data_IF_179415718500
#
_entry.id   IF_179415718500
#
_cell.length_a   1.000
_cell.length_b   1.000
_cell.length_c   1.000
_cell.angle_alpha   90.00
_cell.angle_beta   90.00
_cell.angle_gamma   90.00
#
_symmetry.space_group_name_H-M   'P 1'
#
loop_
_entity.id
_entity.type
_entity.pdbx_description
1 polymer ?
#
# COMPACT_ATOMS: atom_id res chain seq x y z
N UNK A 1 92.66 -2.02 25.67
CA UNK A 1 92.06 -1.23 27.20
C UNK A 1 90.87 -0.72 26.82
N UNK A 2 89.20 -1.21 27.30
CA UNK A 2 88.35 -0.88 26.92
C UNK A 2 87.16 -1.48 26.31
N UNK A 3 86.56 -2.46 26.97
CA UNK A 3 85.61 -3.23 26.29
C UNK A 3 84.33 -2.77 25.68
N UNK A 4 84.17 -2.55 24.71
CA UNK A 4 82.97 -2.36 24.47
C UNK A 4 82.02 -3.60 24.40
N UNK A 5 80.56 -3.85 25.15
CA UNK A 5 79.67 -4.76 25.00
C UNK A 5 78.61 -4.38 24.48
N UNK A 6 78.39 -5.38 23.28
CA UNK A 6 77.34 -4.95 21.96
C UNK A 6 75.84 -5.63 22.76
N UNK A 7 75.08 -4.43 23.19
CA UNK A 7 73.85 -5.33 23.50
C UNK A 7 72.92 -5.24 22.40
N UNK A 8 72.78 -6.81 22.03
CA UNK A 8 71.85 -7.14 21.28
C UNK A 8 70.46 -6.75 21.22
N UNK A 9 69.52 -6.02 21.36
CA UNK A 9 67.79 -5.91 21.82
C UNK A 9 67.44 -6.44 20.48
N UNK A 10 66.62 -7.31 21.13
CA UNK A 10 65.63 -8.16 20.07
C UNK A 10 64.19 -7.41 19.71
N UNK A 11 64.16 -7.10 18.74
CA UNK A 11 62.46 -6.06 18.65
C UNK A 11 61.69 -7.06 18.25
N UNK A 12 60.30 -7.19 19.08
CA UNK A 12 59.20 -8.11 18.89
C UNK A 12 58.30 -7.37 18.49
N UNK A 13 58.41 -7.15 17.04
CA UNK A 13 56.58 -6.59 15.92
C UNK A 13 55.33 -7.71 16.73
N UNK A 14 54.76 -7.06 17.15
CA UNK A 14 53.39 -7.29 17.08
C UNK A 14 52.79 -7.06 16.37
N UNK A 15 52.44 -8.17 15.53
CA UNK A 15 51.26 -7.85 14.21
C UNK A 15 50.27 -7.73 14.83
N UNK A 16 49.46 -6.78 14.60
CA UNK A 16 47.94 -6.48 15.40
C UNK A 16 47.53 -7.02 13.72
N UNK A 17 46.86 -7.97 13.34
CA UNK A 17 45.61 -8.41 12.66
C UNK A 17 44.61 -7.39 12.76
N UNK A 18 44.34 -6.22 12.23
CA UNK A 18 43.08 -5.59 12.09
C UNK A 18 42.16 -5.94 11.37
N UNK A 19 41.51 -7.20 12.08
CA UNK A 19 40.12 -8.12 11.03
C UNK A 19 39.11 -7.18 11.35
N UNK A 20 38.96 -5.89 10.23
CA UNK A 20 37.83 -5.22 10.21
C UNK A 20 37.35 -6.31 9.32
N UNK A 21 35.87 -6.94 10.20
CA UNK A 21 34.58 -7.19 9.88
C UNK A 21 34.18 -5.96 9.49
N UNK A 22 34.27 -5.63 8.34
CA UNK A 22 33.17 -4.70 7.66
C UNK A 22 31.68 -5.10 8.15
N UNK A 23 30.96 -4.55 9.02
CA UNK A 23 29.65 -4.69 9.83
C UNK A 23 29.21 -3.77 8.43
N UNK A 24 28.84 -4.89 7.42
CA UNK A 24 27.68 -3.98 6.14
C UNK A 24 26.56 -3.84 7.10
N UNK A 25 26.13 -2.45 7.85
CA UNK A 25 25.03 -2.05 8.34
C UNK A 25 24.31 -1.83 6.55
N UNK A 26 23.80 -3.31 6.31
CA UNK A 26 22.48 -2.46 5.66
C UNK A 26 21.86 -1.60 5.68
N UNK A 27 21.43 -0.15 5.09
CA UNK A 27 20.60 1.15 5.61
C UNK A 27 19.36 0.34 6.03
N UNK A 28 18.47 0.71 6.85
CA UNK A 28 17.29 0.34 7.39
C UNK A 28 16.03 0.41 5.96
N UNK A 29 15.43 -0.78 5.75
CA UNK A 29 14.59 -0.74 4.72
C UNK A 29 13.66 0.30 5.07
N UNK A 30 12.56 0.92 3.91
CA UNK A 30 11.53 1.81 4.08
C UNK A 30 11.06 1.97 4.80
N UNK A 31 10.36 2.70 6.02
CA UNK A 31 9.60 2.72 7.12
C UNK A 31 8.17 2.02 6.84
N UNK A 32 7.73 1.56 5.72
CA UNK A 32 6.68 0.97 4.84
C UNK A 32 6.73 -0.29 4.57
N UNK A 33 5.16 -1.31 4.64
CA UNK A 33 5.18 -2.41 4.26
C UNK A 33 4.30 -2.42 2.19
N UNK A 34 5.12 -2.86 1.40
CA UNK A 34 4.76 -3.26 0.28
C UNK A 34 4.12 -4.40 -0.06
N UNK A 35 2.57 -4.69 -0.27
CA UNK A 35 1.98 -5.95 -0.65
C UNK A 35 2.40 -6.25 -2.11
N UNK A 36 2.80 -7.46 -2.19
CA UNK A 36 3.16 -8.03 -3.87
C UNK A 36 2.21 -9.55 -3.73
N UNK A 37 1.97 -10.06 -2.50
CA UNK A 37 1.42 -11.00 -3.04
C UNK A 37 0.57 -11.62 -3.89
N UNK A 38 0.00 -12.93 -4.00
CA UNK A 38 -0.96 -13.18 -4.92
C UNK A 38 -2.32 -11.95 -5.24
N UNK A 39 -2.63 -11.70 -6.06
CA UNK A 39 -3.94 -10.51 -6.30
C UNK A 39 -5.27 -12.00 -5.89
N UNK A 40 -6.09 -11.10 -5.27
CA UNK A 40 -7.72 -11.35 -4.97
C UNK A 40 -8.57 -10.29 -5.46
N UNK A 41 -9.46 -11.04 -6.26
CA UNK A 41 -10.50 -10.52 -6.75
C UNK A 41 -12.06 -10.21 -5.69
N UNK A 42 -12.20 -9.12 -5.42
CA UNK A 42 -13.41 -8.70 -4.95
C UNK A 42 -14.44 -8.38 -5.48
N UNK A 43 -15.78 -8.69 -5.42
CA UNK A 43 -17.05 -8.77 -6.39
C UNK A 43 -18.06 -7.56 -5.20
N UNK A 44 -18.95 -6.44 -5.22
CA UNK A 44 -19.84 -6.19 -4.65
C UNK A 44 -20.96 -6.31 -5.61
N UNK A 45 -21.94 -7.04 -5.65
CA UNK A 45 -22.57 -7.26 -6.18
C UNK A 45 -23.45 -5.92 -6.89
N UNK A 46 -24.27 -5.59 -7.63
CA UNK A 46 -25.55 -4.74 -8.31
C UNK A 46 -26.49 -4.70 -6.44
N UNK A 47 -27.08 -3.74 -6.43
CA UNK A 47 -28.20 -3.64 -5.65
C UNK A 47 -27.83 -4.13 -4.10
N UNK A 48 -26.58 -4.61 -3.74
CA UNK A 48 -26.17 -5.17 -2.12
C UNK A 48 -26.32 -4.13 -1.38
N UNK A 49 -26.27 -4.61 -0.10
CA UNK A 49 -26.36 -3.95 0.92
C UNK A 49 -24.82 -3.87 1.39
N UNK A 50 -24.86 -2.56 1.48
CA UNK A 50 -22.99 -2.06 1.78
C UNK A 50 -22.54 -2.52 3.71
N UNK A 51 -23.95 -2.76 4.57
CA UNK A 51 -23.57 -3.09 5.37
C UNK A 51 -23.17 -4.72 5.44
N UNK A 52 -23.69 -5.11 4.82
CA UNK A 52 -23.25 -6.97 4.68
C UNK A 52 -21.82 -6.72 4.79
N UNK A 53 -21.22 -7.24 5.74
CA UNK A 53 -19.88 -8.14 5.82
C UNK A 53 -19.33 -8.71 4.12
N UNK A 54 -20.47 -9.43 3.79
CA UNK A 54 -20.18 -10.21 2.15
C UNK A 54 -19.85 -9.04 1.15
N UNK A 55 -20.29 -7.77 1.47
CA UNK A 55 -20.40 -6.63 0.11
C UNK A 55 -19.25 -6.16 0.63
N UNK A 56 -18.34 -5.99 1.39
CA UNK A 56 -16.90 -5.60 1.93
C UNK A 56 -15.88 -5.92 2.15
N UNK A 57 -14.69 -5.65 1.23
CA UNK A 57 -13.43 -6.46 1.32
C UNK A 57 -12.81 -5.88 2.57
N UNK A 58 -13.12 -6.47 3.01
CA UNK A 58 -11.77 -5.99 4.32
C UNK A 58 -10.18 -6.48 4.82
N UNK A 59 -9.64 -5.61 4.07
CA UNK A 59 -7.87 -5.60 3.70
C UNK A 59 -7.69 -5.65 4.78
N UNK A 60 -7.76 -4.91 6.03
CA UNK A 60 -6.83 -5.05 7.09
C UNK A 60 -7.98 -4.79 8.32
N UNK A 61 -7.65 -5.08 10.23
CA UNK A 61 -8.51 -4.13 11.14
C UNK A 61 -9.35 -2.36 10.62
N UNK A 62 -8.24 -1.67 9.66
CA UNK A 62 -8.56 -0.09 9.42
C UNK A 62 -9.21 -0.16 8.58
N UNK A 63 -9.09 -1.08 7.37
CA UNK A 63 -9.63 -0.87 6.45
C UNK A 63 -10.86 -1.89 5.65
N UNK A 64 -11.92 -1.56 5.45
CA UNK A 64 -13.20 -2.31 4.59
C UNK A 64 -13.81 -1.65 3.46
N UNK A 65 -13.08 -1.63 2.22
CA UNK A 65 -13.56 -1.12 0.96
C UNK A 65 -14.94 -1.28 0.46
N UNK A 66 -15.79 -0.64 0.27
CA UNK A 66 -17.19 -0.86 0.18
C UNK A 66 -17.91 0.14 -0.59
N UNK A 67 -18.96 -0.14 -1.11
CA UNK A 67 -19.67 1.77 -2.09
C UNK A 67 -21.49 1.03 -1.70
N UNK A 68 -21.82 2.35 -1.49
CA UNK A 68 -23.63 2.24 -1.53
C UNK A 68 -23.88 1.62 -2.24
N UNK A 69 -25.45 1.10 -1.64
CA UNK A 69 -26.55 0.34 -2.59
C UNK A 69 -26.94 0.34 -3.94
N UNK A 70 -27.08 2.05 -4.06
CA UNK A 70 -27.61 2.65 -5.38
C UNK A 70 -26.64 3.51 -5.60
N UNK A 71 -25.07 3.46 -5.27
CA UNK A 71 -24.44 3.90 -6.26
C UNK A 71 -23.10 4.61 -5.33
N UNK A 72 -23.09 6.13 -5.56
CA UNK A 72 -22.20 6.81 -4.62
C UNK A 72 -20.49 6.06 -5.14
N UNK A 73 -19.37 6.76 -4.30
CA UNK A 73 -18.07 6.54 -4.25
C UNK A 73 -18.41 5.08 -4.07
N UNK A 74 -16.99 4.96 -3.21
CA UNK A 74 -16.85 3.90 -2.49
C UNK A 74 -16.51 4.45 -1.31
N UNK A 75 -16.45 3.83 -0.02
CA UNK A 75 -15.86 3.96 1.36
C UNK A 75 -15.16 3.22 2.44
N UNK A 76 -15.02 3.83 3.71
CA UNK A 76 -14.27 2.37 3.95
C UNK A 76 -15.45 1.89 5.60
N UNK A 77 -16.05 1.18 5.20
CA UNK A 77 -17.04 0.57 6.14
C UNK A 77 -16.56 0.33 7.23
N UNK A 78 -15.26 0.46 7.70
CA UNK A 78 -14.83 0.48 9.41
C UNK A 78 -15.04 1.84 10.14
N UNK A 79 -15.02 2.64 8.78
CA UNK A 79 -14.99 4.07 9.77
C UNK A 79 -15.71 5.41 9.39
N UNK A 80 -17.02 4.47 8.37
CA UNK A 80 -17.55 5.39 7.47
C UNK A 80 -18.97 4.67 7.32
N UNK A 81 -20.28 5.23 7.51
CA UNK A 81 -21.47 4.23 6.76
C UNK A 81 -22.16 5.05 5.28
N UNK A 82 -21.36 5.82 4.88
CA UNK A 82 -21.51 6.26 3.61
C UNK A 82 -20.52 6.84 2.79
N UNK A 83 -20.19 6.99 1.56
CA UNK A 83 -19.03 7.80 0.54
C UNK A 83 -19.63 9.20 0.99
N UNK A 84 -18.50 9.82 1.35
CA UNK A 84 -18.14 11.72 1.37
C UNK A 84 -17.27 11.74 0.16
N UNK A 85 -18.09 12.49 -0.70
CA UNK A 85 -17.47 13.03 -2.36
C UNK A 85 -16.46 13.87 -1.85
N UNK A 86 -14.98 13.34 -2.35
CA UNK A 86 -13.72 13.50 -2.30
C UNK A 86 -13.26 13.61 -1.35
N UNK A 87 -13.63 12.97 -0.36
CA UNK A 87 -12.99 12.39 1.05
C UNK A 87 -12.78 11.23 0.87
N UNK A 88 -13.50 10.33 0.98
CA UNK A 88 -13.92 8.87 0.86
C UNK A 88 -12.43 7.68 0.04
N UNK A 89 -12.35 6.70 0.08
CA UNK A 89 -12.00 6.42 1.35
C UNK A 89 -11.39 6.97 2.92
N UNK A 90 -11.95 6.90 3.81
CA UNK A 90 -10.85 7.61 4.71
C UNK A 90 -9.86 6.38 5.37
N UNK A 91 -8.73 6.83 5.73
CA UNK A 91 -7.59 6.37 6.15
C UNK A 91 -7.12 5.66 4.79
N UNK A 92 -7.05 6.14 3.35
CA UNK A 92 -6.63 5.85 2.22
C UNK A 92 -6.32 6.76 1.85
N UNK A 93 -5.06 6.42 0.74
CA UNK A 93 -4.70 7.53 -0.35
C UNK A 93 -4.64 6.75 -1.70
N UNK A 94 -4.65 7.66 -2.38
CA UNK A 94 -4.45 6.57 -3.67
C UNK A 94 -3.70 7.52 -5.08
N UNK A 95 -2.67 6.40 -5.58
CA UNK A 95 -2.14 6.91 -6.80
C UNK A 95 -2.51 6.14 -8.17
N UNK A 96 -2.54 6.85 -9.53
CA UNK A 96 -2.37 5.95 -10.42
C UNK A 96 -0.84 5.77 -10.88
N UNK A 97 -0.50 4.58 -11.23
CA UNK A 97 0.91 4.14 -11.37
C UNK A 97 1.07 2.77 -11.01
N UNK A 98 2.20 2.29 -10.58
CA UNK A 98 2.77 1.15 -10.72
C UNK A 98 3.62 1.09 -9.09
N UNK A 99 3.20 -0.41 -8.10
CA UNK A 99 3.77 0.07 -7.02
C UNK A 99 5.62 -0.43 -6.90
N UNK A 100 6.10 -0.34 -8.39
CA UNK A 100 7.44 -0.01 -8.22
C UNK A 100 7.87 1.33 -7.55
N UNK A 101 7.09 2.14 -8.01
CA UNK A 101 7.64 3.62 -8.56
C UNK A 101 6.46 4.61 -7.07
N UNK A 102 6.03 3.80 -6.25
CA UNK A 102 6.04 4.38 -5.00
C UNK A 102 6.43 4.99 -4.66
N UNK A 103 7.66 5.44 -4.37
CA UNK A 103 7.83 6.53 -3.49
C UNK A 103 8.14 7.65 -4.52
N UNK A 104 7.85 7.68 -5.66
CA UNK A 104 7.66 8.65 -7.14
C UNK A 104 6.40 9.32 -6.96
N UNK A 105 5.22 8.27 -6.78
CA UNK A 105 3.97 8.28 -6.78
C UNK A 105 3.27 9.29 -6.11
N UNK A 106 2.25 10.16 -7.00
CA UNK A 106 1.26 11.63 -5.75
C UNK A 106 0.37 10.92 -5.55
N UNK A 107 0.48 10.96 -3.85
CA UNK A 107 -1.39 10.34 -3.50
C UNK A 107 -2.21 11.16 -3.09
N UNK A 108 -3.53 11.18 -3.60
CA UNK A 108 -4.62 12.36 -3.04
C UNK A 108 -5.72 10.80 -2.65
N UNK A 109 -6.97 11.95 -2.58
CA UNK A 109 -8.36 11.16 -2.28
C UNK A 109 -8.70 10.42 -4.05
N UNK A 110 -9.15 8.97 -3.54
CA UNK A 110 -9.40 8.54 -4.66
C UNK A 110 -10.23 9.12 -5.88
N UNK A 111 -11.11 9.81 -5.65
CA UNK A 111 -11.83 10.86 -6.98
C UNK A 111 -10.46 11.81 -7.05
N UNK A 112 -9.70 12.09 -6.54
CA UNK A 112 -8.93 13.18 -7.52
C UNK A 112 -7.66 12.41 -7.66
N UNK A 113 -7.04 11.27 -7.63
CA UNK A 113 -6.43 10.42 -8.29
C UNK A 113 -6.94 10.04 -9.47
N UNK A 114 -8.28 9.47 -9.62
CA UNK A 114 -8.64 8.73 -11.12
C UNK A 114 -9.49 9.80 -12.09
N UNK A 115 -9.37 11.23 -11.24
CA UNK A 115 -10.51 11.93 -11.98
C UNK A 115 -11.59 12.35 -11.70
N UNK A 116 -12.68 11.21 -12.32
CA UNK A 116 -14.13 10.26 -12.16
C UNK A 116 -14.01 9.20 -11.64
N UNK A 117 -14.93 8.41 -10.65
CA UNK A 117 -14.75 7.22 -10.45
C UNK A 117 -15.25 6.24 -11.46
N UNK A 118 -16.06 7.04 -12.45
CA UNK A 118 -16.52 6.02 -13.29
C UNK A 118 -15.42 5.49 -14.49
N UNK A 119 -14.54 6.77 -14.15
CA UNK A 119 -13.41 6.56 -15.27
C UNK A 119 -11.94 5.63 -14.44
N UNK A 120 -12.48 4.65 -13.75
CA UNK A 120 -11.37 3.84 -12.63
C UNK A 120 -11.13 2.58 -13.48
N UNK A 121 -11.58 1.77 -14.19
CA UNK A 121 -11.78 0.16 -15.13
C UNK A 121 -10.68 0.41 -15.78
N UNK A 122 -9.77 -0.55 -15.30
CA UNK A 122 -8.30 -0.45 -16.20
C UNK A 122 -7.06 0.08 -15.67
N UNK A 123 -7.44 1.13 -14.74
CA UNK A 123 -5.96 2.21 -14.48
C UNK A 123 -5.37 1.00 -13.16
N UNK A 124 -4.23 0.76 -13.50
CA UNK A 124 -3.26 0.56 -12.29
C UNK A 124 -3.44 1.27 -11.04
N UNK A 125 -3.69 1.35 -9.91
CA UNK A 125 -3.97 1.85 -9.02
C UNK A 125 -2.54 1.70 -7.81
N UNK A 126 -1.82 2.24 -7.41
CA UNK A 126 -1.78 1.93 -5.39
C UNK A 126 -2.48 2.73 -4.87
N UNK A 127 -2.59 1.58 -3.87
CA UNK A 127 -3.80 2.04 -2.22
C UNK A 127 -2.74 2.77 -1.55
N UNK A 128 -2.61 3.34 -0.59
CA UNK A 128 -1.95 3.34 0.76
C UNK A 128 -3.05 3.38 1.94
N UNK A 129 -2.44 2.34 2.91
CA UNK A 129 -3.41 2.40 4.41
C UNK A 129 -2.89 3.57 4.96
N UNK A 130 -3.25 4.45 5.74
CA UNK A 130 -2.57 5.09 6.13
C UNK A 130 -2.21 4.41 8.09
N UNK A 131 -3.09 4.23 8.38
CA UNK A 131 -2.83 3.50 9.88
C UNK A 131 -2.28 2.46 9.83
N UNK A 132 -2.23 1.85 8.61
CA UNK A 132 -1.06 -0.07 8.42
C UNK A 132 -0.18 0.18 7.75
N UNK A 133 0.51 1.61 7.33
CA UNK A 133 1.90 2.19 6.69
C UNK A 133 2.05 1.39 5.67
N UNK A 134 1.27 0.74 4.84
CA UNK A 134 0.64 -0.34 4.09
C UNK A 134 0.31 0.24 2.62
N UNK A 135 1.62 -0.32 1.15
CA UNK A 135 1.01 0.08 -0.03
C UNK A 135 0.76 -1.20 -0.90
N UNK A 136 -0.67 -1.19 -1.57
CA UNK A 136 -0.58 -2.67 -2.10
C UNK A 136 -1.43 -1.83 -3.40
N UNK A 137 -1.20 -2.78 -4.41
CA UNK A 137 -1.70 -2.42 -6.03
C UNK A 137 -3.67 -3.38 -6.09
N UNK A 138 -4.09 -1.88 -6.77
CA UNK A 138 -5.58 -2.16 -7.38
C UNK A 138 -5.60 -2.01 -8.48
N UNK A 139 -6.49 -2.81 -8.96
CA UNK A 139 -7.20 -2.81 -10.59
C UNK A 139 -8.71 -2.77 -10.64
N UNK A 140 -9.22 -2.08 -10.92
CA UNK A 140 -10.92 -2.28 -10.79
C UNK A 140 -11.14 -2.98 -12.43
N UNK A 141 -12.06 -3.70 -11.98
CA UNK A 141 -12.72 -4.52 -13.42
C UNK A 141 -14.03 -4.30 -14.11
N UNK A 142 -14.62 -3.39 -12.61
CA UNK A 142 -15.90 -2.80 -13.57
C UNK A 142 -16.56 -2.13 -12.23
N UNK A 143 -17.07 -1.03 -12.67
CA UNK A 143 -17.80 0.11 -11.91
C UNK A 143 -19.11 0.48 -12.62
N UNK A 144 -19.93 -0.15 -12.25
CA UNK A 144 -21.78 0.24 -12.31
C UNK A 144 -21.88 2.04 -12.12
N UNK A 145 -22.61 2.42 -13.23
CA UNK A 145 -23.30 3.87 -13.14
C UNK A 145 -23.89 4.15 -11.62
N UNK A 146 -23.91 5.28 -11.43
CA UNK A 146 -24.61 5.81 -10.49
C UNK A 146 -25.33 6.67 -11.07
N UNK A 147 -27.11 6.08 -9.75
CA UNK A 147 -27.79 7.57 -10.79
C UNK A 147 -29.78 6.73 -10.01
N UNK A 148 -29.85 7.44 -9.80
CA UNK A 148 -31.28 7.15 -9.27
C UNK A 148 -32.79 6.94 -10.11
N UNK A 149 -32.99 6.05 -10.77
CA UNK A 149 -33.75 5.88 -11.62
C UNK A 149 -34.32 4.44 -12.27
N UNK A 150 -35.65 4.18 -12.93
CA UNK A 150 -35.96 3.28 -13.15
C UNK A 150 -34.64 2.01 -13.90
N UNK A 151 -33.52 2.65 -14.55
CA UNK A 151 -32.40 1.92 -14.50
C UNK A 151 -31.06 1.75 -13.78
N UNK A 152 -31.61 2.07 -12.61
CA UNK A 152 -31.23 3.22 -11.21
C UNK A 152 -29.44 2.01 -11.42
N UNK A 153 -28.59 2.69 -11.19
CA UNK A 153 -27.04 2.72 -10.70
C UNK A 153 -27.34 1.80 -9.06
N UNK A 154 -26.38 0.95 -9.82
CA UNK A 154 -26.36 -0.26 -8.73
C UNK A 154 -25.68 -0.49 -7.50
N UNK A 155 -24.64 0.42 -7.72
CA UNK A 155 -23.20 0.28 -6.36
C UNK A 155 -22.66 -1.05 -6.49
N UNK A 156 -22.99 -1.56 -7.50
CA UNK A 156 -21.99 -2.80 -7.60
C UNK A 156 -20.52 -2.57 -8.60
N UNK A 157 -19.35 -3.03 -8.49
CA UNK A 157 -17.90 -3.17 -8.70
C UNK A 157 -17.16 -4.21 -8.32
N UNK A 158 -16.57 -4.51 -8.86
CA UNK A 158 -15.05 -5.23 -8.85
C UNK A 158 -13.40 -4.97 -9.09
N UNK A 159 -12.98 -5.34 -8.51
CA UNK A 159 -11.74 -5.04 -8.60
C UNK A 159 -10.48 -6.35 -8.09
N UNK A 160 -9.33 -6.26 -8.33
CA UNK A 160 -8.39 -6.83 -8.46
C UNK A 160 -7.43 -6.06 -7.26
N UNK A 161 -7.24 -6.63 -6.48
CA UNK A 161 -5.75 -6.17 -5.34
C UNK A 161 -4.74 -7.23 -4.86
N UNK A 162 -3.62 -6.40 -4.79
CA UNK A 162 -2.49 -7.99 -4.16
C UNK A 162 -2.44 -8.33 -2.84
N UNK A 163 -2.26 -9.03 -2.32
CA UNK A 163 -2.49 -9.45 -0.49
C UNK A 163 -0.96 -9.19 0.00
N UNK A 164 -0.87 -9.38 1.23
CA UNK A 164 0.24 -9.80 1.59
C UNK A 164 0.87 -10.60 1.56
N UNK A 165 2.29 -11.00 1.43
CA UNK A 165 3.07 -12.34 1.22
C UNK A 165 2.78 -13.08 2.21
#
# INVERSE_FOLDING_TARGET
MKNISLLFGLLFVLSCSNDSTDDITTPPGPDYEVWTGANITFIKAPNTDAGDAANQDRITSNVAITRGTSGGEIFNAVSESDATENVSPRGTKWAVGNISDVESLSFSSFRSAVGKPKNVVGKNLVMYLEADNVYLTVKFLSWASGGGGSNGGSGGFSYERSTKD
#
